data_IF_990411470467
#
_entry.id   IF_990411470467
#
_cell.length_a   1.000
_cell.length_b   1.000
_cell.length_c   1.000
_cell.angle_alpha   90.00
_cell.angle_beta   90.00
_cell.angle_gamma   90.00
#
_symmetry.space_group_name_H-M   'P 1'
#
loop_
_entity.id
_entity.type
_entity.pdbx_description
1 polymer ?
#
# COMPACT_ATOMS: atom_id res chain seq x y z
N UNK A 1 -2.95 -16.47 5.14
CA UNK A 1 -3.82 -15.34 4.80
C UNK A 1 -4.75 -14.05 5.99
N UNK A 2 -4.12 -13.13 5.82
CA UNK A 2 -4.54 -12.08 6.79
C UNK A 2 -5.98 -11.37 6.11
N UNK A 3 -6.99 -11.33 6.28
CA UNK A 3 -8.32 -10.54 5.42
C UNK A 3 -7.68 -9.35 5.54
N UNK A 4 -7.61 -8.32 3.95
CA UNK A 4 -7.59 -6.63 4.91
C UNK A 4 -8.71 -6.29 5.78
N UNK A 5 -8.09 -5.90 6.66
CA UNK A 5 -8.76 -5.67 7.99
C UNK A 5 -9.56 -4.22 7.21
N UNK A 6 -11.34 -4.66 6.97
CA UNK A 6 -12.18 -3.52 6.63
C UNK A 6 -12.08 -2.66 7.66
N UNK A 7 -11.44 -1.92 7.97
CA UNK A 7 -11.27 -0.60 8.62
C UNK A 7 -11.78 0.42 7.60
N UNK A 8 -12.95 1.10 8.07
CA UNK A 8 -12.99 2.26 7.01
C UNK A 8 -11.58 3.34 7.57
N UNK A 9 -11.47 4.46 6.32
CA UNK A 9 -10.69 6.01 7.32
C UNK A 9 -11.32 6.68 8.39
N UNK A 10 -10.51 6.02 9.41
CA UNK A 10 -11.12 6.86 10.58
C UNK A 10 -10.89 8.48 10.63
N UNK A 11 -12.04 8.85 10.81
CA UNK A 11 -12.37 10.12 11.22
C UNK A 11 -12.02 10.81 12.48
N UNK A 12 -11.86 11.81 12.42
CA UNK A 12 -11.20 12.46 13.63
C UNK A 12 -12.86 13.36 14.18
N UNK A 13 -13.13 13.39 15.29
CA UNK A 13 -14.91 14.57 15.64
C UNK A 13 -14.57 15.28 15.25
N UNK A 14 -14.29 16.64 14.92
CA UNK A 14 -14.07 17.72 14.44
C UNK A 14 -13.47 17.37 12.44
N UNK A 15 -13.14 16.20 12.19
CA UNK A 15 -13.55 16.25 10.54
C UNK A 15 -12.24 16.61 10.16
N UNK A 16 -11.12 17.12 10.81
CA UNK A 16 -10.04 17.41 10.43
C UNK A 16 -8.98 16.81 10.34
N UNK A 17 -8.03 17.25 8.73
CA UNK A 17 -7.75 16.24 8.04
C UNK A 17 -5.67 16.95 7.75
N UNK A 18 -5.45 16.35 7.54
CA UNK A 18 -4.08 17.61 6.91
C UNK A 18 -4.29 17.67 5.17
N UNK A 19 -3.87 19.07 4.85
CA UNK A 19 -3.54 19.33 3.48
C UNK A 19 -2.14 19.85 3.49
N UNK A 20 -1.92 18.96 2.69
CA UNK A 20 -0.12 19.26 1.85
C UNK A 20 -0.04 19.36 0.53
N UNK A 21 -0.25 19.65 -0.30
CA UNK A 21 -0.14 19.72 -1.96
C UNK A 21 0.78 18.58 -2.42
N UNK A 22 2.26 19.32 -1.96
CA UNK A 22 2.90 18.08 -2.31
C UNK A 22 3.47 17.01 -1.61
N UNK A 23 3.16 17.14 -0.75
CA UNK A 23 2.82 15.19 -0.09
C UNK A 23 1.45 14.44 -0.85
N UNK A 24 0.24 15.14 -1.14
CA UNK A 24 -0.64 14.84 -1.59
C UNK A 24 -0.28 14.50 -2.89
N UNK A 25 0.16 15.10 -4.15
CA UNK A 25 1.00 15.21 -5.21
C UNK A 25 2.13 13.32 -4.88
N UNK A 26 2.81 13.77 -4.22
CA UNK A 26 3.69 12.84 -4.23
C UNK A 26 3.09 11.16 -3.99
N UNK A 27 1.90 11.12 -2.92
CA UNK A 27 1.04 10.26 -2.64
C UNK A 27 -0.07 9.95 -4.24
N UNK A 28 -0.43 10.96 -4.35
CA UNK A 28 -1.31 10.29 -5.83
C UNK A 28 -0.42 9.54 -6.72
N UNK A 29 0.99 10.29 -7.43
CA UNK A 29 2.16 9.72 -8.31
C UNK A 29 2.67 8.33 -7.96
N UNK A 30 2.70 8.25 -6.46
CA UNK A 30 3.16 6.78 -6.22
C UNK A 30 1.71 6.06 -6.54
N UNK A 31 0.84 6.42 -5.66
CA UNK A 31 -0.51 5.51 -6.14
C UNK A 31 -0.51 4.59 -7.85
N UNK A 32 -0.29 5.87 -8.45
CA UNK A 32 -0.86 5.87 -10.08
C UNK A 32 0.29 4.99 -10.59
N UNK A 33 1.90 5.25 -10.08
CA UNK A 33 3.05 4.59 -10.28
C UNK A 33 2.90 3.04 -10.01
N UNK A 34 2.62 2.30 -9.09
CA UNK A 34 2.11 1.22 -8.70
C UNK A 34 0.80 0.82 -9.39
N UNK A 35 0.11 1.45 -9.99
CA UNK A 35 -1.16 1.10 -10.60
C UNK A 35 -0.33 1.08 -12.26
N UNK A 36 0.14 1.23 -12.55
CA UNK A 36 0.90 1.63 -13.88
C UNK A 36 2.33 0.56 -13.61
N UNK A 37 2.84 0.17 -12.78
CA UNK A 37 3.70 -1.10 -12.66
C UNK A 37 3.58 -2.21 -11.96
N UNK A 38 2.35 -2.48 -12.22
CA UNK A 38 1.57 -3.89 -12.64
C UNK A 38 2.13 -4.14 -14.16
N UNK A 39 3.01 -4.81 -14.16
CA UNK A 39 3.71 -5.18 -15.26
C UNK A 39 2.85 -5.65 -16.23
N UNK A 40 3.36 -4.48 -17.28
CA UNK A 40 2.56 -4.78 -18.85
C UNK A 40 4.07 -4.81 -19.68
N UNK A 41 4.68 -4.16 -19.72
CA UNK A 41 5.92 -3.47 -20.65
C UNK A 41 7.18 -3.61 -20.28
N UNK A 42 7.60 -3.73 -18.60
CA UNK A 42 9.11 -4.24 -18.90
C UNK A 42 9.22 -6.02 -19.46
N UNK A 43 10.41 -6.13 -20.44
CA UNK A 43 10.54 -7.12 -21.02
C UNK A 43 10.48 -8.37 -20.25
N UNK A 44 9.29 -9.09 -19.48
CA UNK A 44 9.43 -10.28 -19.06
C UNK A 44 10.14 -11.57 -20.17
N UNK A 45 11.00 -12.36 -19.15
CA UNK A 45 11.45 -13.11 -19.62
C UNK A 45 10.49 -13.92 -20.93
N UNK A 46 9.39 -14.24 -20.34
CA UNK A 46 8.33 -15.14 -20.51
C UNK A 46 7.59 -14.31 -22.07
N UNK A 47 7.60 -13.06 -22.20
CA UNK A 47 6.82 -12.82 -23.60
C UNK A 47 8.28 -12.90 -24.31
N UNK A 48 9.52 -12.69 -24.14
CA UNK A 48 10.59 -13.16 -25.16
C UNK A 48 10.84 -14.54 -25.18
N UNK A 49 10.20 -15.64 -24.31
CA UNK A 49 10.79 -16.98 -24.76
C UNK A 49 8.99 -17.38 -25.43
N UNK A 50 7.84 -16.71 -25.42
CA UNK A 50 6.77 -16.44 -26.06
C UNK A 50 7.04 -16.58 -27.45
N UNK A 51 7.46 -15.48 -27.27
CA UNK A 51 7.58 -14.84 -29.20
C UNK A 51 8.56 -15.41 -29.57
N UNK A 52 9.55 -16.64 -29.42
CA UNK A 52 10.37 -17.20 -29.94
C UNK A 52 10.13 -18.70 -29.78
N UNK A 53 9.02 -19.22 -29.41
CA UNK A 53 8.06 -20.12 -29.76
C UNK A 53 7.40 -20.17 -30.62
N UNK A 54 6.73 -18.64 -31.02
CA UNK A 54 5.49 -18.76 -31.93
C UNK A 54 6.71 -18.45 -33.45
N UNK A 55 7.65 -17.94 -33.09
CA UNK A 55 8.71 -17.66 -33.92
C UNK A 55 9.39 -19.22 -34.97
N UNK A 56 9.49 -20.45 -33.86
CA UNK A 56 10.19 -21.33 -34.33
C UNK A 56 9.05 -22.20 -35.05
N UNK A 57 7.42 -22.15 -34.28
CA UNK A 57 6.51 -22.64 -34.80
C UNK A 57 6.06 -22.21 -36.45
N UNK A 58 6.24 -20.93 -36.49
CA UNK A 58 5.83 -20.44 -37.97
C UNK A 58 6.80 -20.81 -38.99
N UNK A 59 7.80 -20.84 -38.46
CA UNK A 59 9.20 -21.82 -39.77
C UNK A 59 8.86 -22.85 -39.65
N UNK A 60 8.69 -23.73 -38.74
CA UNK A 60 8.28 -25.05 -38.74
C UNK A 60 6.90 -25.51 -40.23
N UNK A 61 6.09 -24.22 -39.44
CA UNK A 61 4.98 -24.52 -40.47
C UNK A 61 5.18 -24.39 -42.08
N UNK A 62 5.93 -23.20 -42.11
CA UNK A 62 6.56 -22.77 -43.58
C UNK A 62 7.01 -23.62 -44.31
N UNK A 63 8.07 -24.29 -43.47
CA UNK A 63 9.23 -25.55 -43.69
C UNK A 63 8.31 -26.77 -44.37
N UNK A 64 6.94 -26.76 -43.50
CA UNK A 64 6.36 -27.83 -43.78
C UNK A 64 5.17 -27.61 -45.32
N UNK A 65 4.90 -26.65 -45.12
CA UNK A 65 3.73 -26.09 -46.25
C UNK A 65 4.06 -25.73 -47.03
N UNK A 66 5.33 -25.16 -47.34
CA UNK A 66 5.70 -24.30 -48.92
C UNK A 66 4.82 -23.21 -49.05
N UNK A 67 3.89 -22.46 -47.91
CA UNK A 67 2.83 -21.63 -48.21
C UNK A 67 3.53 -20.23 -46.84
N UNK A 68 4.33 -19.48 -47.17
CA UNK A 68 4.76 -18.86 -46.42
C UNK A 68 3.72 -17.56 -45.53
N UNK A 69 2.33 -17.42 -46.48
CA UNK A 69 1.55 -16.54 -46.32
C UNK A 69 0.64 -17.32 -45.28
N UNK A 70 0.58 -18.78 -45.59
CA UNK A 70 -0.52 -19.88 -43.95
C UNK A 70 0.30 -19.82 -43.30
N UNK A 71 1.91 -19.64 -43.19
CA UNK A 71 2.27 -19.72 -41.63
C UNK A 71 2.48 -18.78 -41.19
N UNK A 72 2.54 -17.61 -41.46
CA UNK A 72 2.45 -16.08 -40.87
C UNK A 72 0.74 -15.69 -40.49
N UNK A 73 -0.22 -16.74 -40.91
CA UNK A 73 -1.55 -16.39 -40.74
C UNK A 73 -1.66 -17.39 -39.47
N UNK A 74 -0.74 -17.76 -39.24
CA UNK A 74 -1.37 -18.89 -37.88
C UNK A 74 -0.62 -19.16 -36.96
N UNK A 75 0.98 -18.11 -37.17
CA UNK A 75 1.51 -17.50 -36.41
C UNK A 75 0.86 -16.29 -35.56
N UNK A 76 0.15 -15.70 -35.93
CA UNK A 76 -0.42 -14.08 -35.30
C UNK A 76 -2.14 -14.60 -35.18
N UNK A 77 -2.75 -15.91 -35.37
CA UNK A 77 -3.62 -16.56 -34.94
C UNK A 77 -3.18 -16.72 -33.53
N UNK A 78 -1.74 -17.57 -33.84
CA UNK A 78 -1.25 -18.36 -32.34
C UNK A 78 -1.00 -17.32 -31.40
N UNK A 79 -0.60 -16.21 -31.72
CA UNK A 79 -0.20 -15.35 -30.66
C UNK A 79 -0.92 -14.00 -30.09
N UNK A 80 -2.13 -14.30 -30.89
CA UNK A 80 -3.60 -13.05 -30.39
C UNK A 80 -4.05 -14.60 -29.85
N UNK A 81 -4.28 -15.54 -29.81
CA UNK A 81 -4.52 -16.71 -28.96
C UNK A 81 -4.25 -16.58 -27.45
N UNK A 82 -2.66 -16.99 -27.47
CA UNK A 82 -1.34 -17.00 -26.63
C UNK A 82 -2.13 -15.46 -25.91
N UNK A 83 -1.90 -14.51 -26.35
CA UNK A 83 -2.49 -13.52 -25.79
C UNK A 83 -3.73 -12.99 -24.71
N UNK A 84 -4.77 -13.56 -25.22
CA UNK A 84 -5.68 -13.68 -25.22
C UNK A 84 -5.90 -14.69 -23.86
N UNK A 85 -5.39 -16.08 -23.64
CA UNK A 85 -5.12 -17.03 -23.13
C UNK A 85 -4.39 -16.17 -21.42
N UNK A 86 -3.55 -15.58 -21.96
CA UNK A 86 -3.06 -15.18 -20.61
C UNK A 86 -3.20 -13.93 -20.11
N UNK A 87 -4.32 -13.12 -21.12
CA UNK A 87 -5.22 -11.95 -20.34
C UNK A 87 -6.47 -12.69 -19.57
N UNK A 88 -6.65 -13.69 -19.92
CA UNK A 88 -7.81 -14.50 -18.61
C UNK A 88 -7.06 -15.20 -17.80
N UNK A 89 -6.40 -15.96 -18.29
CA UNK A 89 -5.15 -16.77 -16.61
C UNK A 89 -4.10 -15.92 -15.73
N UNK A 90 -3.99 -15.00 -16.49
CA UNK A 90 -3.17 -13.30 -15.19
C UNK A 90 -3.52 -13.32 -14.33
N UNK A 91 -3.38 -13.87 -13.20
CA UNK A 91 -3.31 -13.47 -11.72
C UNK A 91 -3.90 -12.13 -11.35
N UNK A 92 -4.86 -11.72 -10.85
CA UNK A 92 -5.18 -10.49 -10.51
C UNK A 92 -4.26 -9.86 -9.96
N UNK A 93 -3.24 -8.69 -10.25
CA UNK A 93 -2.62 -7.77 -10.07
C UNK A 93 -2.25 -7.66 -8.62
N UNK A 94 -1.75 -8.25 -7.34
CA UNK A 94 -2.11 -7.96 -6.16
C UNK A 94 -0.90 -7.05 -5.96
N UNK A 95 -0.94 -5.60 -6.27
CA UNK A 95 -0.30 -4.54 -5.90
C UNK A 95 -0.37 -4.92 -4.72
N UNK A 96 0.87 -4.71 -3.78
CA UNK A 96 1.63 -4.90 -2.23
C UNK A 96 1.12 -3.72 -2.07
N UNK A 97 0.37 -3.20 -1.54
CA UNK A 97 -0.40 -2.36 -0.94
C UNK A 97 0.60 -1.30 -0.24
N UNK A 98 1.54 -1.68 0.52
CA UNK A 98 2.61 -1.41 1.77
C UNK A 98 3.97 -1.10 1.04
N UNK A 99 3.74 -1.56 0.05
CA UNK A 99 5.19 -1.10 -1.14
C UNK A 99 4.70 0.22 -1.67
N UNK A 100 3.32 0.20 -1.93
CA UNK A 100 3.05 1.69 -2.28
C UNK A 100 4.02 3.15 -2.11
N UNK A 101 3.74 3.36 -0.72
CA UNK A 101 4.55 4.51 -0.32
C UNK A 101 5.93 4.05 -0.02
N UNK A 102 6.83 2.89 -0.43
CA UNK A 102 8.22 2.71 -0.22
C UNK A 102 9.15 3.81 -0.78
N UNK A 103 8.78 4.57 -1.45
CA UNK A 103 9.56 5.43 -2.20
C UNK A 103 9.57 6.90 -1.16
N UNK A 104 8.48 7.17 -0.50
CA UNK A 104 8.45 8.00 0.68
C UNK A 104 9.11 7.77 1.89
N UNK A 105 9.34 6.66 2.36
CA UNK A 105 9.80 5.53 3.25
C UNK A 105 8.78 4.96 3.92
N UNK A 106 7.48 4.47 3.49
CA UNK A 106 6.71 3.71 4.01
C UNK A 106 5.47 4.57 4.78
N UNK A 107 4.34 3.99 5.07
CA UNK A 107 3.20 4.51 5.74
C UNK A 107 3.66 4.89 6.89
N UNK A 108 4.23 4.41 7.48
CA UNK A 108 4.88 4.50 8.67
C UNK A 108 5.31 5.92 8.92
N UNK A 109 6.37 6.47 7.66
CA UNK A 109 6.84 7.83 7.87
C UNK A 109 6.27 8.91 7.24
N UNK A 110 5.35 8.90 7.16
CA UNK A 110 3.75 10.05 6.79
C UNK A 110 4.22 11.07 8.14
N UNK A 111 3.96 12.24 8.06
CA UNK A 111 3.23 12.66 9.07
C UNK A 111 2.15 12.28 9.91
N UNK A 112 1.97 12.29 11.14
CA UNK A 112 1.33 12.29 11.55
C UNK A 112 -0.27 12.05 11.60
N UNK A 113 -0.44 13.26 11.11
CA UNK A 113 -1.95 13.74 10.54
C UNK A 113 -2.94 12.69 9.63
N UNK A 114 -1.79 12.15 8.94
CA UNK A 114 -1.81 11.53 7.70
C UNK A 114 -2.50 9.93 7.96
N UNK A 115 -2.81 9.67 9.16
CA UNK A 115 -3.49 8.32 9.88
C UNK A 115 -4.85 8.87 9.37
N UNK A 116 -5.55 10.27 9.21
CA UNK A 116 -6.70 10.06 8.98
C UNK A 116 -6.99 10.52 7.35
N UNK A 117 -6.05 10.71 6.98
CA UNK A 117 -5.87 10.70 5.37
C UNK A 117 -6.70 10.16 4.28
N UNK A 118 -7.47 10.44 3.65
CA UNK A 118 -7.82 9.09 2.84
C UNK A 118 -7.33 8.29 1.79
N UNK A 119 -6.02 9.76 1.37
CA UNK A 119 -5.44 8.94 0.19
C UNK A 119 -4.03 8.01 0.93
N UNK A 120 -3.62 8.51 1.88
CA UNK A 120 -2.80 7.34 2.36
C UNK A 120 -3.02 6.15 3.11
N UNK A 121 -4.35 6.16 3.51
CA UNK A 121 -5.63 4.58 3.55
C UNK A 121 -5.50 4.24 2.44
N UNK A 122 -5.62 4.89 1.10
CA UNK A 122 -5.64 3.76 -0.07
C UNK A 122 -4.16 3.61 -0.74
N UNK A 123 -3.58 3.87 -0.03
CA UNK A 123 -1.72 3.98 -0.62
C UNK A 123 -1.13 2.95 0.50
N UNK A 124 -1.80 1.89 1.35
CA UNK A 124 -1.01 1.53 2.03
C UNK A 124 -1.04 1.55 4.03
N UNK A 125 -1.56 3.00 4.04
CA UNK A 125 -2.05 2.86 5.87
C UNK A 125 -2.65 2.21 6.56
N UNK A 126 -4.26 1.40 5.99
CA UNK A 126 -4.76 0.51 6.17
C UNK A 126 -4.46 -0.99 6.50
N UNK A 127 -3.51 -0.91 5.94
CA UNK A 127 -2.49 -2.57 6.08
C UNK A 127 -1.53 -2.81 7.01
N UNK A 128 -0.98 -1.19 7.16
CA UNK A 128 0.42 -0.53 7.98
C UNK A 128 -0.29 -0.61 9.74
N UNK A 129 -1.90 -0.11 9.60
CA UNK A 129 -2.38 -0.05 10.92
C UNK A 129 -3.00 -1.15 11.16
N UNK A 130 -3.50 -2.50 10.27
CA UNK A 130 -3.82 -3.75 10.68
C UNK A 130 -3.50 -4.57 11.77
N UNK A 131 -2.41 -4.42 12.07
CA UNK A 131 -1.64 -5.18 13.44
C UNK A 131 -1.88 -4.29 14.67
N UNK A 132 -2.63 -3.16 14.57
CA UNK A 132 -2.91 -2.24 15.75
C UNK A 132 -4.21 -2.13 16.10
N UNK A 133 -5.01 -2.36 17.43
CA UNK A 133 -6.03 -2.23 17.96
C UNK A 133 -6.79 -0.85 18.05
N UNK A 134 -8.15 -1.15 17.88
CA UNK A 134 -8.82 0.12 17.73
C UNK A 134 -8.59 1.26 18.75
N UNK A 135 -8.33 0.54 19.99
CA UNK A 135 -7.61 1.43 21.37
C UNK A 135 -6.59 2.51 20.52
N UNK A 136 -5.70 2.01 20.45
CA UNK A 136 -4.69 2.73 19.66
C UNK A 136 -5.34 3.92 18.59
N UNK A 137 -5.81 3.06 17.77
CA UNK A 137 -6.00 3.92 16.39
C UNK A 137 -6.50 5.15 16.99
N UNK A 138 -8.08 4.57 18.03
CA UNK A 138 -8.38 5.89 18.33
C UNK A 138 -7.69 7.27 18.95
N UNK A 139 -7.04 6.61 20.28
CA UNK A 139 -6.04 7.52 20.54
C UNK A 139 -5.58 8.12 19.62
N UNK A 140 -4.39 7.59 18.54
CA UNK A 140 -3.53 8.04 17.47
C UNK A 140 -5.02 9.36 16.71
N UNK A 141 -5.96 8.92 16.26
CA UNK A 141 -6.28 9.87 15.60
C UNK A 141 -6.55 11.12 16.18
N UNK A 142 -6.64 11.13 17.60
CA UNK A 142 -7.46 12.15 18.71
C UNK A 142 -6.11 13.02 18.32
N UNK A 143 -4.84 12.35 18.80
CA UNK A 143 -3.55 12.96 19.32
C UNK A 143 -2.49 13.53 17.64
N UNK A 144 -3.19 12.93 16.05
CA UNK A 144 -2.38 13.14 14.97
C UNK A 144 -2.39 14.70 14.70
N UNK A 145 -3.26 15.41 14.89
CA UNK A 145 -3.19 17.35 14.66
C UNK A 145 -1.69 17.78 15.36
N UNK A 146 -1.61 17.45 16.54
CA UNK A 146 -0.99 17.79 17.73
C UNK A 146 0.42 17.58 17.91
N UNK A 147 0.86 16.58 17.32
CA UNK A 147 2.03 15.91 17.51
C UNK A 147 2.91 16.20 16.08
N UNK A 148 3.96 16.78 15.63
CA UNK A 148 5.00 17.00 14.72
C UNK A 148 5.81 15.94 14.11
N UNK A 149 5.36 14.98 14.76
CA UNK A 149 6.32 13.58 14.33
C UNK A 149 5.18 12.67 13.23
N UNK A 150 6.46 11.62 13.24
CA UNK A 150 6.01 10.68 11.97
C UNK A 150 4.82 9.46 12.57
N UNK A 151 3.76 8.81 12.18
CA UNK A 151 2.76 7.93 12.15
C UNK A 151 3.72 7.08 13.22
N UNK A 152 4.75 6.40 12.81
CA UNK A 152 5.36 5.05 13.79
C UNK A 152 5.95 5.95 14.96
N UNK A 153 6.02 7.27 15.19
CA UNK A 153 6.43 7.84 16.53
C UNK A 153 5.27 8.13 17.52
N UNK A 154 4.17 8.78 17.00
CA UNK A 154 3.45 8.33 17.48
C UNK A 154 2.76 7.57 18.13
N UNK A 155 2.50 6.57 17.26
CA UNK A 155 2.35 5.10 17.72
C UNK A 155 3.45 4.59 18.94
N UNK A 156 4.47 5.11 18.26
CA UNK A 156 5.81 4.15 19.76
C UNK A 156 5.17 5.48 21.31
N UNK A 157 5.16 6.58 20.69
CA UNK A 157 4.70 7.27 22.13
C UNK A 157 3.56 6.86 22.85
N UNK A 158 2.73 6.34 21.96
CA UNK A 158 1.06 5.93 22.47
C UNK A 158 1.53 4.47 23.14
N UNK A 159 2.23 3.80 22.98
CA UNK A 159 2.65 2.47 23.41
C UNK A 159 3.69 2.91 24.74
N UNK A 160 4.67 4.25 24.80
CA UNK A 160 4.78 4.39 25.56
C UNK A 160 4.13 4.90 27.04
N UNK A 161 3.50 5.49 26.42
CA UNK A 161 2.40 6.37 27.39
C UNK A 161 1.18 5.08 28.24
N UNK A 162 1.12 3.60 27.53
CA UNK A 162 0.37 2.72 28.10
C UNK A 162 1.52 2.11 28.93
N UNK A 163 2.88 1.63 28.60
CA UNK A 163 3.48 1.03 29.36
C UNK A 163 3.87 2.23 30.86
N UNK A 164 3.59 3.37 30.61
CA UNK A 164 4.02 4.32 31.84
C UNK A 164 2.63 4.89 32.66
N UNK A 165 1.20 4.23 32.12
CA UNK A 165 0.03 4.15 32.89
C UNK A 165 0.11 3.13 34.01
N UNK A 166 0.21 1.66 33.29
CA UNK A 166 0.63 0.33 33.55
C UNK A 166 1.53 0.32 34.72
N UNK A 167 2.76 0.60 34.61
CA UNK A 167 3.76 0.62 35.69
C UNK A 167 3.63 2.20 37.11
N UNK A 168 2.68 2.34 36.43
CA UNK A 168 2.20 3.52 37.31
C UNK A 168 1.02 3.30 38.84
N UNK A 169 0.01 2.28 37.86
CA UNK A 169 -1.03 2.14 38.29
C UNK A 169 -1.79 0.56 38.59
N UNK A 170 -0.35 0.22 38.83
CA UNK A 170 -0.27 -1.31 39.59
C UNK A 170 -0.49 -2.32 38.90
N UNK A 171 -0.49 -2.07 37.51
CA UNK A 171 -0.92 -2.86 36.16
C UNK A 171 -2.56 -2.80 35.91
N UNK A 172 -3.04 -2.06 35.83
CA UNK A 172 -4.47 -1.56 35.72
C UNK A 172 -4.10 -1.15 34.30
N UNK A 173 -5.25 -1.79 33.36
CA UNK A 173 -5.02 -0.82 31.84
C UNK A 173 -5.59 0.47 31.67
N UNK A 174 -5.32 1.37 31.29
CA UNK A 174 -5.74 2.64 30.91
C UNK A 174 -6.63 2.92 29.99
N UNK A 175 -7.81 3.58 30.33
CA UNK A 175 -8.92 3.80 29.42
C UNK A 175 -8.68 4.45 27.99
N UNK A 176 -9.44 4.95 27.33
CA UNK A 176 -8.89 5.32 26.05
C UNK A 176 -8.50 6.90 26.37
N UNK A 177 -9.69 7.57 27.15
CA UNK A 177 -9.08 9.05 28.39
C UNK A 177 -7.73 9.23 28.92
N UNK A 178 -7.94 8.09 29.40
CA UNK A 178 -6.37 7.96 30.11
C UNK A 178 -4.90 7.83 29.70
N UNK A 179 -5.06 7.02 28.79
CA UNK A 179 -4.29 6.93 27.63
C UNK A 179 -4.26 8.71 26.68
N UNK A 180 -4.55 9.25 26.38
CA UNK A 180 -4.61 10.23 25.71
C UNK A 180 -4.13 11.25 26.10
N UNK A 181 -4.30 11.47 27.93
CA UNK A 181 -4.08 12.41 28.47
C UNK A 181 -2.24 11.69 28.93
N UNK A 182 -2.29 11.20 29.10
CA UNK A 182 -1.08 10.74 29.63
C UNK A 182 0.25 10.79 28.44
N UNK A 183 -0.74 10.47 27.27
CA UNK A 183 0.05 11.15 25.86
C UNK A 183 0.24 12.20 25.43
N UNK A 184 -0.36 12.94 26.06
CA UNK A 184 -0.55 14.45 25.33
C UNK A 184 0.57 15.03 26.32
N UNK A 185 0.36 14.84 27.68
CA UNK A 185 1.56 15.10 28.63
C UNK A 185 2.92 14.84 28.46
N UNK A 186 2.78 13.41 28.00
CA UNK A 186 4.60 13.39 27.12
C UNK A 186 5.05 13.90 26.09
N UNK A 187 3.81 14.46 25.30
CA UNK A 187 4.08 15.72 24.35
C UNK A 187 4.47 17.19 24.37
N UNK A 188 4.32 17.51 26.04
CA UNK A 188 4.89 18.67 26.16
C UNK A 188 6.34 18.96 26.44
N UNK A 189 7.42 17.86 26.63
CA UNK A 189 8.36 18.29 26.76
C UNK A 189 9.31 17.92 25.91
N UNK A 190 8.55 17.71 24.47
CA UNK A 190 8.93 17.46 23.30
C UNK A 190 8.89 18.87 22.34
N UNK A 191 8.39 20.30 22.91
CA UNK A 191 7.93 21.00 22.29
C UNK A 191 8.25 22.62 22.94
N UNK A 192 9.47 22.01 23.84
CA UNK A 192 10.17 22.83 24.18
C UNK A 192 12.06 22.64 23.70
#
# INVERSE_FOLDING_TARGET
MTKPSDRGVPVRGDMWRPEDEVLDSAIRKSIDEAHRGAPGTGGSPVLVAGALVVMAFAVVVAAGTGNPMLALTVAVLAAVAGLAYIGLKAAPLRVDRLQILSIIGGPGNLPAGYVVHPLAWQAGMQEYMAPISDRYLRAAVRLCRDYPGSVSDLLRLIRRAEKHFINHHDGREPTDAELAKVATRMMAPALT
#
